data_IF_922331757265
#
_entry.id   IF_922331757265
#
_cell.length_a   1.000
_cell.length_b   1.000
_cell.length_c   1.000
_cell.angle_alpha   90.00
_cell.angle_beta   90.00
_cell.angle_gamma   90.00
#
_symmetry.space_group_name_H-M   'P 1'
#
loop_
_entity.id
_entity.type
_entity.pdbx_description
1 polymer ?
#
# COMPACT_ATOMS: atom_id res chain seq x y z
N UNK A 1 71.44 -38.15 24.52
CA UNK A 1 70.13 -37.23 23.83
C UNK A 1 69.46 -37.57 23.13
N UNK A 2 68.63 -38.80 22.56
CA UNK A 2 67.73 -38.88 21.13
C UNK A 2 66.41 -38.29 21.64
N UNK A 3 66.60 -36.89 21.33
CA UNK A 3 65.08 -36.29 21.92
C UNK A 3 65.09 -35.21 20.83
N UNK A 4 64.43 -35.20 19.21
CA UNK A 4 64.07 -33.89 18.82
C UNK A 4 64.00 -34.80 17.52
N UNK A 5 64.36 -35.62 16.79
CA UNK A 5 64.16 -35.51 15.19
C UNK A 5 62.68 -35.87 14.76
N UNK A 6 62.30 -37.31 15.35
CA UNK A 6 60.94 -37.47 14.95
C UNK A 6 59.92 -36.60 15.37
N UNK A 7 60.03 -36.18 16.88
CA UNK A 7 58.76 -35.40 17.52
C UNK A 7 58.64 -33.72 16.74
N UNK A 8 59.97 -33.20 15.98
CA UNK A 8 59.92 -31.56 15.54
C UNK A 8 59.36 -32.53 14.48
N UNK A 9 59.57 -33.90 13.54
CA UNK A 9 59.15 -33.74 12.07
C UNK A 9 57.73 -34.02 12.23
N UNK A 10 57.18 -34.13 13.63
CA UNK A 10 55.43 -34.93 13.75
C UNK A 10 54.69 -33.30 14.21
N UNK A 11 55.71 -32.62 14.79
CA UNK A 11 54.94 -31.09 15.44
C UNK A 11 55.43 -30.40 14.00
N UNK A 12 55.69 -30.46 12.83
CA UNK A 12 56.19 -29.72 11.89
C UNK A 12 54.89 -29.70 10.57
N UNK A 13 54.90 -31.56 10.47
CA UNK A 13 53.83 -31.94 9.66
C UNK A 13 52.19 -31.58 10.30
N UNK A 14 52.09 -31.62 11.50
CA UNK A 14 51.01 -31.23 12.34
C UNK A 14 50.59 -29.77 11.64
N UNK A 15 51.78 -28.83 12.08
CA UNK A 15 51.21 -27.71 11.91
C UNK A 15 50.80 -27.10 10.75
N UNK A 16 52.01 -27.80 9.13
CA UNK A 16 51.28 -27.91 8.32
C UNK A 16 50.22 -28.02 7.55
N UNK A 17 50.12 -29.24 8.62
CA UNK A 17 48.70 -29.85 8.04
C UNK A 17 47.49 -28.87 8.84
N UNK A 18 47.63 -28.41 9.57
CA UNK A 18 46.31 -27.30 10.02
C UNK A 18 46.84 -26.12 9.63
N UNK A 19 47.58 -25.25 9.27
CA UNK A 19 48.06 -24.28 8.36
C UNK A 19 47.67 -24.05 7.20
N UNK A 20 47.77 -25.63 6.65
CA UNK A 20 46.91 -25.93 4.99
C UNK A 20 45.59 -26.12 5.52
N UNK A 21 44.73 -26.53 6.44
CA UNK A 21 43.39 -26.47 6.85
C UNK A 21 42.74 -25.17 6.53
N UNK A 22 43.74 -24.68 7.89
CA UNK A 22 43.31 -23.28 8.05
C UNK A 22 42.59 -22.36 6.64
N UNK A 23 43.90 -22.05 5.65
CA UNK A 23 44.03 -21.31 4.85
C UNK A 23 43.12 -21.63 3.80
N UNK A 24 42.28 -23.53 3.51
CA UNK A 24 41.05 -23.61 3.01
C UNK A 24 40.09 -23.13 3.57
N UNK A 25 40.18 -23.13 4.79
CA UNK A 25 38.56 -22.90 5.64
C UNK A 25 39.15 -21.11 5.44
N UNK A 26 39.72 -20.09 5.81
CA UNK A 26 39.93 -18.70 4.76
C UNK A 26 39.68 -18.55 3.79
N UNK A 27 39.72 -19.33 2.90
CA UNK A 27 39.24 -19.50 1.46
C UNK A 27 38.03 -19.57 1.30
N UNK A 28 37.52 -20.84 2.31
CA UNK A 28 36.13 -20.75 1.94
C UNK A 28 35.58 -19.92 2.82
N UNK A 29 35.61 -19.57 3.48
CA UNK A 29 34.92 -18.01 4.80
C UNK A 29 34.80 -16.99 4.12
N UNK A 30 35.88 -16.07 2.90
CA UNK A 30 35.71 -14.91 3.16
C UNK A 30 35.34 -15.20 1.19
N UNK A 31 34.43 -14.44 0.90
CA UNK A 31 34.12 -13.90 -0.32
C UNK A 31 35.54 -13.56 -1.44
N UNK A 32 35.76 -14.48 -1.86
CA UNK A 32 36.86 -14.08 -2.85
C UNK A 32 36.84 -13.05 -3.84
N UNK A 33 37.94 -12.49 -4.41
CA UNK A 33 37.33 -11.46 -5.42
C UNK A 33 36.83 -12.01 -6.59
N UNK A 34 37.43 -13.29 -6.85
CA UNK A 34 36.69 -14.51 -7.90
C UNK A 34 35.28 -14.42 -8.02
N UNK A 35 34.68 -14.70 -6.22
CA UNK A 35 33.40 -15.08 -6.05
C UNK A 35 32.71 -13.33 -6.39
N UNK A 36 32.91 -12.32 -5.93
CA UNK A 36 32.41 -10.98 -6.16
C UNK A 36 32.46 -10.68 -7.92
N UNK A 37 33.16 -10.97 -8.51
CA UNK A 37 33.95 -10.79 -10.28
C UNK A 37 32.54 -11.88 -10.79
N UNK A 38 32.23 -12.89 -10.00
CA UNK A 38 31.30 -14.12 -10.35
C UNK A 38 29.69 -13.59 -10.18
N UNK A 39 29.62 -13.45 -9.03
CA UNK A 39 28.27 -13.00 -8.40
C UNK A 39 27.71 -11.42 -9.15
N UNK A 40 28.66 -10.47 -9.41
CA UNK A 40 28.32 -9.05 -10.38
C UNK A 40 28.37 -9.43 -11.66
N UNK A 41 29.10 -10.15 -12.12
CA UNK A 41 29.02 -10.34 -13.62
C UNK A 41 27.64 -11.26 -13.92
N UNK A 42 26.86 -12.06 -12.82
CA UNK A 42 25.18 -12.61 -12.98
C UNK A 42 24.46 -11.54 -12.57
N UNK A 43 24.77 -10.49 -11.66
CA UNK A 43 23.74 -9.57 -11.33
C UNK A 43 23.70 -8.77 -12.83
N UNK A 44 24.46 -8.34 -13.46
CA UNK A 44 25.02 -7.61 -14.83
C UNK A 44 24.24 -7.98 -15.71
N UNK A 45 24.48 -9.71 -15.93
CA UNK A 45 22.90 -10.63 -16.93
C UNK A 45 22.18 -10.62 -16.71
N UNK A 46 21.21 -10.19 -15.19
CA UNK A 46 20.09 -9.89 -14.65
C UNK A 46 19.36 -9.02 -15.12
N UNK A 47 20.27 -7.62 -14.55
CA UNK A 47 19.75 -6.98 -15.35
C UNK A 47 19.71 -6.13 -16.94
N UNK A 48 20.82 -6.86 -17.47
CA UNK A 48 20.66 -6.69 -18.96
C UNK A 48 19.46 -7.39 -19.86
N UNK A 49 19.35 -8.54 -19.30
CA UNK A 49 17.85 -9.48 -19.48
C UNK A 49 17.26 -8.30 -18.89
N UNK A 50 16.42 -8.05 -17.60
CA UNK A 50 15.58 -7.05 -17.12
C UNK A 50 15.08 -5.93 -18.14
N UNK A 51 16.38 -5.20 -18.11
CA UNK A 51 16.43 -4.15 -19.30
C UNK A 51 15.81 -4.30 -20.70
N UNK A 52 16.18 -5.19 -21.31
CA UNK A 52 15.70 -5.86 -22.65
C UNK A 52 14.49 -6.04 -22.99
N UNK A 53 13.74 -6.69 -21.86
CA UNK A 53 12.94 -7.00 -21.08
C UNK A 53 11.49 -5.79 -21.42
N UNK A 54 11.91 -4.72 -20.61
CA UNK A 54 11.59 -3.66 -20.50
C UNK A 54 11.15 -2.95 -21.81
N UNK A 55 12.66 -2.50 -22.29
CA UNK A 55 12.00 -2.51 -24.19
C UNK A 55 11.36 -2.82 -24.52
N UNK A 56 11.19 -4.23 -24.55
CA UNK A 56 10.22 -5.21 -25.20
C UNK A 56 9.00 -5.34 -25.00
N UNK A 57 8.87 -4.55 -23.68
CA UNK A 57 7.14 -4.49 -23.32
C UNK A 57 6.58 -2.80 -23.79
N UNK A 58 7.85 -1.93 -24.12
CA UNK A 58 7.32 -0.71 -24.55
C UNK A 58 7.39 -0.47 -26.60
N UNK A 59 7.67 -2.19 -27.19
CA UNK A 59 7.54 -2.33 -28.04
C UNK A 59 8.82 -1.90 -28.99
N UNK A 60 10.08 -2.00 -28.23
CA UNK A 60 11.34 -1.38 -28.98
C UNK A 60 11.77 -3.34 -28.82
N UNK A 61 13.19 -3.27 -30.01
CA UNK A 61 13.69 -4.30 -30.15
C UNK A 61 13.28 -5.45 -29.75
N UNK A 62 12.26 -5.60 -31.01
CA UNK A 62 11.71 -6.40 -31.37
C UNK A 62 11.55 -7.09 -32.58
N UNK A 63 12.82 -6.85 -33.33
CA UNK A 63 13.17 -7.79 -34.44
C UNK A 63 13.78 -8.91 -34.23
N UNK A 64 14.26 -9.18 -32.97
CA UNK A 64 15.01 -10.77 -32.57
C UNK A 64 14.05 -11.73 -32.09
N UNK A 65 12.53 -11.84 -32.00
CA UNK A 65 11.60 -12.17 -31.35
C UNK A 65 10.89 -12.64 -32.75
N UNK A 66 11.17 -14.33 -31.93
CA UNK A 66 9.97 -14.88 -32.86
C UNK A 66 8.38 -14.71 -32.97
N UNK A 67 7.46 -14.87 -34.19
CA UNK A 67 6.20 -15.14 -34.04
C UNK A 67 5.69 -15.29 -32.78
N UNK A 68 6.23 -15.90 -31.99
CA UNK A 68 5.18 -17.25 -30.84
C UNK A 68 5.67 -16.52 -29.89
N UNK A 69 6.95 -15.58 -29.60
CA UNK A 69 7.54 -14.99 -28.78
C UNK A 69 6.94 -13.52 -27.84
N UNK A 70 6.31 -13.06 -29.81
CA UNK A 70 5.61 -11.71 -29.67
C UNK A 70 4.40 -11.99 -29.44
N UNK A 71 3.83 -13.03 -29.93
CA UNK A 71 1.96 -13.29 -29.31
C UNK A 71 2.41 -13.55 -27.69
N UNK A 72 3.06 -13.83 -27.85
CA UNK A 72 3.26 -14.31 -25.66
C UNK A 72 3.33 -13.24 -25.09
N UNK A 73 4.16 -12.15 -25.72
CA UNK A 73 4.37 -11.13 -25.23
C UNK A 73 3.54 -10.23 -25.10
N UNK A 74 2.32 -9.98 -26.25
CA UNK A 74 0.85 -9.11 -26.51
C UNK A 74 -0.07 -9.83 -25.32
N UNK A 75 0.07 -11.08 -25.22
CA UNK A 75 -0.51 -11.71 -24.82
C UNK A 75 -0.51 -11.25 -22.97
N UNK A 76 0.81 -11.26 -22.69
CA UNK A 76 1.47 -10.67 -21.17
C UNK A 76 0.83 -9.41 -21.24
N UNK A 77 1.12 -8.56 -21.69
CA UNK A 77 0.83 -6.62 -22.11
C UNK A 77 -0.79 -7.02 -22.25
N UNK A 78 -1.59 -7.35 -22.94
CA UNK A 78 -2.92 -7.48 -22.70
C UNK A 78 -3.68 -8.05 -21.50
N UNK A 79 -3.10 -8.97 -20.39
CA UNK A 79 -3.56 -9.48 -19.29
C UNK A 79 -3.31 -8.39 -18.20
N UNK A 80 -1.87 -7.57 -18.22
CA UNK A 80 -1.62 -6.79 -17.11
C UNK A 80 -2.26 -5.94 -17.43
N UNK A 81 -2.85 -5.15 -18.70
CA UNK A 81 -3.61 -3.72 -18.76
C UNK A 81 -5.49 -4.39 -18.57
N UNK A 82 -5.77 -5.47 -18.55
CA UNK A 82 -6.49 -5.88 -18.32
C UNK A 82 -6.84 -5.74 -16.61
N UNK A 83 -5.94 -6.43 -15.73
CA UNK A 83 -5.65 -5.98 -14.48
C UNK A 83 -5.61 -4.83 -13.92
N UNK A 84 -4.91 -4.01 -14.59
CA UNK A 84 -4.54 -3.14 -13.90
C UNK A 84 -6.17 -1.91 -13.73
N UNK A 85 -6.63 -2.20 -15.55
CA UNK A 85 -7.88 -1.23 -15.60
C UNK A 85 -9.00 -2.00 -14.55
N UNK A 86 -9.09 -3.14 -14.51
CA UNK A 86 -9.61 -4.16 -13.13
C UNK A 86 -9.90 -3.39 -11.97
N UNK A 87 -8.70 -3.18 -11.37
CA UNK A 87 -8.13 -2.33 -10.27
C UNK A 87 -8.44 -1.13 -9.99
N UNK A 88 -8.30 -0.21 -11.36
CA UNK A 88 -8.55 0.82 -11.23
C UNK A 88 -9.93 0.94 -11.00
N UNK A 89 -10.89 0.73 -11.50
CA UNK A 89 -12.17 0.32 -11.67
C UNK A 89 -12.66 0.25 -10.29
N UNK A 90 -12.20 -1.21 -9.74
CA UNK A 90 -12.26 -1.49 -8.39
C UNK A 90 -12.72 -0.44 -7.50
N UNK A 91 -11.16 0.19 -6.98
CA UNK A 91 -10.46 1.32 -6.54
C UNK A 91 -11.96 2.58 -6.57
N UNK A 92 -11.81 3.09 -7.79
CA UNK A 92 -13.12 3.91 -8.14
C UNK A 92 -14.87 3.71 -7.58
N UNK A 93 -14.84 2.04 -7.48
CA UNK A 93 -16.53 2.08 -7.43
C UNK A 93 -16.62 2.10 -5.57
N UNK A 94 -15.26 1.80 -4.47
CA UNK A 94 -15.05 1.75 -3.48
C UNK A 94 -15.08 3.67 -2.92
N UNK A 95 -13.94 4.26 -4.05
CA UNK A 95 -14.70 5.66 -3.70
C UNK A 95 -16.03 6.03 -3.83
N UNK A 96 -16.35 5.56 -4.79
CA UNK A 96 -17.90 6.26 -4.98
C UNK A 96 -19.00 6.18 -4.07
N UNK A 97 -18.75 4.39 -3.36
CA UNK A 97 -19.60 3.97 -2.49
C UNK A 97 -19.52 4.72 -1.34
N UNK A 98 -18.30 5.36 -0.86
CA UNK A 98 -18.03 5.74 0.36
C UNK A 98 -18.59 7.11 0.34
N UNK A 99 -18.06 7.72 -0.99
CA UNK A 99 -18.69 8.72 -1.08
C UNK A 99 -20.17 9.23 -1.06
N UNK A 100 -21.18 8.30 -1.60
CA UNK A 100 -22.01 8.18 -1.66
C UNK A 100 -23.33 8.06 0.14
N UNK A 101 -22.24 7.14 0.46
CA UNK A 101 -22.70 7.13 1.94
C UNK A 101 -22.45 7.84 2.86
N UNK A 102 -21.45 9.03 2.84
CA UNK A 102 -21.30 9.93 3.31
C UNK A 102 -22.09 11.32 2.94
N UNK A 103 -22.55 11.25 1.77
CA UNK A 103 -23.61 11.99 1.03
C UNK A 103 -24.82 11.96 1.86
N UNK A 104 -25.33 10.70 2.11
CA UNK A 104 -27.12 10.32 2.37
C UNK A 104 -26.46 10.57 3.84
N UNK A 105 -25.73 10.39 5.03
CA UNK A 105 -25.70 10.95 5.92
C UNK A 105 -25.59 12.22 6.11
N UNK A 106 -24.36 13.28 5.13
CA UNK A 106 -25.11 14.14 5.80
C UNK A 106 -26.24 14.96 5.81
N UNK A 107 -26.89 14.55 4.12
CA UNK A 107 -28.66 14.80 3.93
C UNK A 107 -29.44 14.48 4.81
N UNK A 108 -29.12 13.13 5.49
CA UNK A 108 -30.12 12.88 6.80
C UNK A 108 -30.18 13.66 8.19
N UNK A 109 -28.91 14.38 8.18
CA UNK A 109 -28.52 15.00 9.06
C UNK A 109 -28.66 16.64 8.99
N UNK A 110 -29.29 17.32 7.54
CA UNK A 110 -29.58 18.00 7.24
C UNK A 110 -30.49 18.55 7.54
N UNK A 111 -31.54 17.24 7.16
CA UNK A 111 -32.99 16.60 7.21
C UNK A 111 -33.32 17.22 8.50
N UNK A 112 -33.09 16.69 9.41
CA UNK A 112 -33.08 16.06 11.13
C UNK A 112 -32.98 18.07 11.73
N UNK A 113 -31.90 18.89 11.19
CA UNK A 113 -31.56 20.26 11.64
C UNK A 113 -32.69 21.07 11.06
N UNK A 114 -33.37 20.80 9.88
CA UNK A 114 -34.15 21.21 9.49
C UNK A 114 -35.49 21.52 9.93
N UNK A 115 -35.91 19.89 10.29
CA UNK A 115 -37.37 19.70 10.97
C UNK A 115 -37.09 20.35 12.34
N UNK A 116 -35.71 20.48 13.29
CA UNK A 116 -35.35 20.89 14.32
C UNK A 116 -35.74 22.48 14.65
N UNK A 117 -34.98 23.20 13.07
CA UNK A 117 -35.90 24.60 12.97
C UNK A 117 -37.00 24.69 12.91
N UNK A 118 -37.63 24.22 12.35
CA UNK A 118 -39.17 24.22 11.72
C UNK A 118 -39.75 24.12 13.14
N UNK A 119 -39.58 23.15 14.01
CA UNK A 119 -40.39 23.22 15.55
C UNK A 119 -40.19 23.92 16.16
N UNK A 120 -38.76 24.46 16.93
CA UNK A 120 -38.33 26.26 17.34
C UNK A 120 -39.33 26.99 16.68
N UNK A 121 -39.25 27.27 15.60
CA UNK A 121 -39.80 28.57 14.57
C UNK A 121 -41.25 28.66 15.30
N UNK A 122 -41.82 27.21 15.10
CA UNK A 122 -43.36 26.90 15.60
C UNK A 122 -43.76 27.62 16.91
N UNK A 123 -42.79 26.62 17.90
CA UNK A 123 -42.60 26.73 19.49
C UNK A 123 -42.57 28.50 19.80
N UNK A 124 -41.70 29.09 18.74
CA UNK A 124 -41.71 30.28 19.60
C UNK A 124 -42.74 31.27 18.80
N UNK A 125 -43.55 31.14 17.70
CA UNK A 125 -44.82 31.26 17.20
C UNK A 125 -45.91 31.62 18.30
N UNK A 126 -46.46 30.30 18.71
CA UNK A 126 -47.05 29.61 20.22
C UNK A 126 -46.61 30.76 20.97
N UNK A 127 -45.73 30.73 21.64
CA UNK A 127 -44.75 31.70 22.99
C UNK A 127 -45.59 33.24 22.58
N UNK A 128 -45.02 33.57 21.61
CA UNK A 128 -45.47 34.70 21.24
C UNK A 128 -47.00 35.29 21.34
N UNK A 129 -47.64 34.15 20.39
CA UNK A 129 -48.89 34.71 21.08
C UNK A 129 -49.77 34.23 21.79
N UNK A 130 -49.25 33.67 23.10
CA UNK A 130 -49.65 33.02 24.07
C UNK A 130 -49.15 34.60 25.33
N UNK A 131 -48.26 35.09 24.90
CA UNK A 131 -47.67 36.62 25.82
C UNK A 131 -48.61 37.35 24.83
N UNK A 132 -48.66 38.07 23.83
CA UNK A 132 -50.15 38.59 23.08
C UNK A 132 -51.46 38.77 24.36
N UNK A 133 -52.11 37.42 23.80
CA UNK A 133 -53.20 37.27 24.74
C UNK A 133 -53.15 37.50 26.50
N UNK A 134 -51.88 37.91 26.98
CA UNK A 134 -51.71 38.00 28.62
C UNK A 134 -52.00 39.56 28.56
N UNK A 135 -51.75 40.20 27.56
CA UNK A 135 -51.05 41.62 27.50
C UNK A 135 -52.48 42.60 27.34
N UNK A 136 -53.80 41.89 26.96
CA UNK A 136 -54.73 42.76 27.13
C UNK A 136 -55.14 43.05 28.60
N UNK A 137 -55.31 44.41 28.81
CA UNK A 137 -55.51 44.45 29.90
C UNK A 137 -56.77 44.87 30.42
N UNK A 138 -57.80 44.19 29.45
CA UNK A 138 -59.37 44.47 29.54
C UNK A 138 -60.02 43.41 29.11
N UNK A 139 -60.48 42.87 30.09
CA UNK A 139 -61.74 42.11 29.88
C UNK A 139 -62.10 41.49 31.51
N UNK A 140 -62.46 42.58 32.58
CA UNK A 140 -62.94 42.32 33.40
C UNK A 140 -64.10 42.99 33.55
N UNK A 141 -65.44 43.04 33.13
CA UNK A 141 -66.90 43.21 33.19
C UNK A 141 -67.50 42.17 33.93
N UNK A 142 -67.30 42.79 35.87
CA UNK A 142 -68.42 42.44 36.10
C UNK A 142 -69.83 41.77 36.11
N UNK A 143 -70.89 41.78 35.62
CA UNK A 143 -72.16 41.89 35.96
C UNK A 143 -72.57 40.85 36.54
N UNK A 144 -73.21 40.94 37.57
CA UNK A 144 -73.91 40.66 38.34
C UNK A 144 -75.58 39.85 37.86
N UNK A 145 -76.01 38.74 38.35
CA UNK A 145 -77.15 38.37 37.86
C UNK A 145 -78.31 38.73 38.78
N UNK A 146 -79.34 38.83 38.00
CA UNK A 146 -81.07 38.67 38.44
C UNK A 146 -81.42 38.18 37.76
#
# INVERSE_FOLDING_TARGET
FEYTDSCMETILERYERYSYAERQLAASDHESPRSWTLEHAKLKARLEILQRNQRQYMGEDLEPLSQKELQNLENQLASAIKLIQSRKNQLMHESLSELQKQAKALQDQNNQLSKKVKEREKELDQQTQLEQQKHDPNSSSFVLPQ
#
